data_IF_325317642115
#
_entry.id   IF_325317642115
#
_cell.length_a   1.000
_cell.length_b   1.000
_cell.length_c   1.000
_cell.angle_alpha   90.00
_cell.angle_beta   90.00
_cell.angle_gamma   90.00
#
_symmetry.space_group_name_H-M   'P 1'
#
loop_
_entity.id
_entity.type
_entity.pdbx_description
1 polymer ?
#
# COMPACT_ATOMS: atom_id res chain seq x y z
N UNK A 1 -2.92 -20.46 -23.35
CA UNK A 1 -2.64 -19.37 -21.61
C UNK A 1 -3.51 -19.79 -20.83
N UNK A 2 -2.87 -20.39 -19.34
CA UNK A 2 -3.17 -21.56 -18.66
C UNK A 2 -4.14 -20.57 -17.47
N UNK A 3 -5.59 -20.94 -17.26
CA UNK A 3 -5.95 -19.97 -16.00
C UNK A 3 -5.84 -20.80 -14.76
N UNK A 4 -4.64 -20.28 -14.88
CA UNK A 4 -4.13 -20.99 -13.14
C UNK A 4 -5.42 -20.10 -12.34
N UNK A 5 -5.89 -21.33 -11.78
CA UNK A 5 -6.84 -20.91 -10.73
C UNK A 5 -5.50 -20.96 -9.10
N UNK A 6 -4.81 -19.74 -8.98
CA UNK A 6 -4.07 -19.35 -7.93
C UNK A 6 -4.40 -19.85 -6.72
N UNK A 7 -5.36 -20.99 -6.39
CA UNK A 7 -5.60 -21.63 -5.14
C UNK A 7 -4.88 -22.47 -4.56
N UNK A 8 -4.01 -22.25 -3.48
CA UNK A 8 -3.15 -22.83 -2.57
C UNK A 8 -1.87 -22.81 -2.52
N UNK A 9 -1.16 -22.67 -1.57
CA UNK A 9 0.20 -22.43 -1.33
C UNK A 9 1.26 -22.69 -2.28
N UNK A 10 1.08 -21.35 -3.42
CA UNK A 10 1.86 -21.45 -4.43
C UNK A 10 3.42 -20.60 -4.27
N UNK A 11 4.71 -21.11 -3.81
CA UNK A 11 5.67 -19.78 -4.18
C UNK A 11 5.85 -19.83 -5.53
N UNK A 12 5.53 -18.62 -6.43
CA UNK A 12 5.84 -18.20 -8.10
C UNK A 12 6.93 -17.15 -7.73
N UNK A 13 7.96 -16.72 -8.48
CA UNK A 13 9.05 -16.21 -8.82
C UNK A 13 8.45 -14.75 -9.83
N UNK A 14 7.77 -15.05 -10.41
CA UNK A 14 7.19 -13.74 -11.32
C UNK A 14 5.99 -14.23 -12.13
N UNK A 15 5.11 -13.28 -11.71
CA UNK A 15 3.94 -13.38 -12.31
C UNK A 15 3.27 -11.76 -12.76
N UNK A 16 2.86 -12.44 -14.54
CA UNK A 16 2.11 -11.15 -14.53
C UNK A 16 0.48 -11.78 -14.79
N UNK A 17 -0.60 -10.69 -14.54
CA UNK A 17 -1.66 -10.98 -14.39
C UNK A 17 -2.20 -9.58 -14.91
N UNK A 18 -2.73 -9.59 -16.20
CA UNK A 18 -3.65 -8.57 -16.78
C UNK A 18 -5.20 -8.37 -16.32
N UNK A 19 -5.90 -9.43 -15.94
CA UNK A 19 -7.20 -9.58 -15.65
C UNK A 19 -7.03 -8.80 -13.79
N UNK A 20 -8.25 -9.49 -13.03
CA UNK A 20 -8.50 -9.08 -11.55
C UNK A 20 -8.34 -10.23 -10.95
N UNK A 21 -6.82 -10.74 -10.97
CA UNK A 21 -6.32 -11.82 -9.80
C UNK A 21 -6.42 -11.98 -8.43
N UNK A 22 -7.15 -13.07 -8.05
CA UNK A 22 -7.56 -13.12 -6.13
C UNK A 22 -6.61 -14.33 -5.82
N UNK A 23 -5.98 -13.97 -4.78
CA UNK A 23 -4.73 -14.40 -4.42
C UNK A 23 -4.67 -14.71 -2.92
N UNK A 24 -4.81 -15.85 -2.79
CA UNK A 24 -4.73 -16.08 -1.32
C UNK A 24 -4.30 -17.20 -0.49
N UNK A 25 -3.22 -16.85 0.30
CA UNK A 25 -2.15 -17.23 1.41
C UNK A 25 -1.34 -17.69 -0.25
N UNK A 26 -0.62 -16.66 -0.37
CA UNK A 26 0.46 -17.02 -1.78
C UNK A 26 1.76 -16.25 -1.19
N UNK A 27 2.84 -16.47 -1.22
CA UNK A 27 4.39 -16.11 -1.46
C UNK A 27 4.47 -15.76 -2.83
N UNK A 28 5.14 -14.57 -3.00
CA UNK A 28 5.64 -14.47 -4.33
C UNK A 28 7.01 -13.01 -4.64
N UNK A 29 7.67 -13.55 -5.47
CA UNK A 29 8.75 -12.50 -5.12
C UNK A 29 8.45 -11.27 -5.88
N UNK A 30 8.28 -11.35 -7.37
CA UNK A 30 7.76 -10.68 -8.42
C UNK A 30 6.45 -10.66 -8.89
N UNK A 31 5.50 -9.50 -8.67
CA UNK A 31 3.98 -9.20 -9.34
C UNK A 31 4.13 -7.82 -10.61
N UNK A 32 3.63 -8.19 -11.86
CA UNK A 32 2.85 -6.71 -12.28
C UNK A 32 1.59 -7.19 -12.80
N UNK A 33 0.97 -6.54 -12.03
CA UNK A 33 -0.74 -6.44 -12.80
C UNK A 33 -1.19 -5.49 -13.24
N UNK A 34 -2.02 -5.56 -14.47
CA UNK A 34 -2.51 -4.70 -15.20
C UNK A 34 -3.54 -3.88 -14.20
N UNK A 35 -4.40 -4.73 -14.33
CA UNK A 35 -6.09 -4.03 -13.44
C UNK A 35 -5.86 -4.52 -11.70
N UNK A 36 -6.83 -4.48 -11.14
CA UNK A 36 -7.30 -5.04 -9.54
C UNK A 36 -6.99 -6.23 -9.12
N UNK A 37 -5.53 -6.50 -8.94
CA UNK A 37 -5.45 -7.70 -8.02
C UNK A 37 -5.91 -7.55 -5.96
N UNK A 38 -6.53 -8.63 -6.34
CA UNK A 38 -6.74 -8.87 -4.45
C UNK A 38 -6.31 -9.73 -3.54
N UNK A 39 -5.41 -9.21 -2.78
CA UNK A 39 -4.56 -10.33 -2.19
C UNK A 39 -5.10 -10.37 -0.15
N UNK A 40 -4.81 -11.84 0.02
CA UNK A 40 -5.44 -12.40 1.11
C UNK A 40 -4.61 -13.09 1.78
N UNK A 41 -3.99 -12.53 2.73
CA UNK A 41 -2.55 -13.34 3.62
C UNK A 41 -1.52 -13.67 2.55
N UNK A 42 -1.18 -12.66 1.89
CA UNK A 42 -0.14 -13.34 1.22
C UNK A 42 1.50 -12.16 1.41
N UNK A 43 2.39 -13.32 0.86
CA UNK A 43 3.59 -12.05 0.77
C UNK A 43 4.38 -11.49 -0.32
N UNK A 44 4.16 -10.28 -0.66
CA UNK A 44 5.40 -10.45 -1.85
C UNK A 44 6.41 -9.48 -1.32
N UNK A 45 7.76 -9.94 -2.21
CA UNK A 45 8.56 -8.56 -2.10
C UNK A 45 8.59 -7.38 -3.61
N UNK A 46 8.30 -7.53 -4.14
CA UNK A 46 7.81 -6.59 -5.68
C UNK A 46 6.35 -6.70 -6.07
N UNK A 47 6.12 -5.83 -6.20
CA UNK A 47 4.55 -5.08 -6.94
C UNK A 47 4.72 -4.13 -7.69
N UNK A 48 4.39 -4.07 -9.24
CA UNK A 48 3.73 -2.72 -9.62
C UNK A 48 2.29 -3.61 -10.17
N UNK A 49 1.21 -2.39 -9.45
CA UNK A 49 -0.25 -2.05 -9.99
C UNK A 49 -0.09 -1.22 -10.78
N UNK A 50 -1.68 -1.24 -11.82
CA UNK A 50 -2.20 0.41 -12.67
C UNK A 50 -2.91 0.78 -11.88
N UNK A 51 -4.07 -0.41 -11.26
CA UNK A 51 -4.82 0.61 -11.14
C UNK A 51 -5.29 0.21 -9.81
N UNK A 52 -6.32 -0.54 -8.94
CA UNK A 52 -7.09 -0.53 -7.58
C UNK A 52 -6.84 -1.68 -6.99
N UNK A 53 -5.36 -2.33 -6.80
CA UNK A 53 -5.43 -3.00 -5.66
C UNK A 53 -6.13 -2.99 -4.71
N UNK A 54 -6.55 -4.08 -3.59
CA UNK A 54 -6.90 -4.60 -2.68
C UNK A 54 -5.73 -5.40 -1.68
N UNK A 55 -5.75 -5.47 -0.39
CA UNK A 55 -4.70 -6.03 0.62
C UNK A 55 -5.18 -6.32 1.56
N UNK A 56 -5.47 -7.38 1.77
CA UNK A 56 -5.61 -7.80 3.41
C UNK A 56 -4.55 -8.98 3.96
N UNK A 57 -4.34 -8.43 5.20
CA UNK A 57 -3.35 -9.65 6.21
C UNK A 57 -1.89 -10.20 5.30
N UNK A 58 -1.65 -8.53 4.66
CA UNK A 58 -0.62 -8.84 3.64
C UNK A 58 1.04 -8.40 4.10
N UNK A 59 2.32 -8.86 3.63
CA UNK A 59 3.84 -8.39 3.82
C UNK A 59 3.67 -7.72 2.39
N UNK A 60 4.72 -6.97 2.01
CA UNK A 60 5.26 -6.01 1.20
C UNK A 60 6.26 -5.34 1.33
N UNK A 61 7.33 -5.98 0.65
CA UNK A 61 8.10 -4.86 0.86
C UNK A 61 8.15 -3.98 0.11
N UNK A 62 7.74 -3.67 -1.78
CA UNK A 62 7.75 -2.80 -2.09
C UNK A 62 6.61 -2.68 -3.52
N UNK A 63 5.69 -1.71 -3.12
CA UNK A 63 4.69 -1.56 -4.17
C UNK A 63 4.46 -0.56 -4.59
N UNK A 64 4.56 -0.09 -6.06
CA UNK A 64 4.46 1.06 -6.78
C UNK A 64 2.91 1.09 -7.30
N UNK A 65 2.48 1.73 -7.48
CA UNK A 65 0.64 1.77 -8.11
C UNK A 65 0.51 3.60 -8.73
N UNK A 66 -0.20 3.06 -10.00
CA UNK A 66 -0.40 4.42 -10.49
C UNK A 66 -2.02 5.06 -9.55
N UNK A 67 -2.96 4.20 -9.33
CA UNK A 67 -4.17 4.26 -9.07
C UNK A 67 -4.86 3.93 -7.82
N UNK A 68 -5.89 4.00 -6.99
CA UNK A 68 -6.23 4.46 -5.83
C UNK A 68 -5.81 2.81 -5.26
N UNK A 69 -5.03 2.84 -3.99
CA UNK A 69 -4.78 1.70 -3.17
C UNK A 69 -5.52 1.76 -1.92
N UNK A 70 -5.54 0.24 -1.46
CA UNK A 70 -6.37 -0.14 0.14
C UNK A 70 -5.78 -1.29 0.11
N UNK A 71 -5.20 -0.51 1.52
CA UNK A 71 -4.79 -2.40 2.56
C UNK A 71 -5.64 -1.73 4.00
N UNK A 72 -5.70 -3.29 4.53
CA UNK A 72 -5.78 -3.25 6.05
C UNK A 72 -4.84 -4.86 6.49
N UNK A 73 -4.85 -4.56 7.46
CA UNK A 73 -3.62 -5.09 8.68
C UNK A 73 -2.22 -5.87 7.67
N UNK A 74 -1.89 -4.89 7.36
CA UNK A 74 -0.87 -5.10 6.47
C UNK A 74 0.49 -4.44 6.93
N UNK A 75 1.37 -4.83 6.82
CA UNK A 75 2.95 -4.34 6.73
C UNK A 75 3.68 -4.30 5.61
N UNK A 76 4.05 -3.09 5.35
CA UNK A 76 4.49 -2.44 4.13
C UNK A 76 6.19 -1.79 4.36
N UNK A 77 7.05 -2.05 3.44
CA UNK A 77 8.45 -1.19 4.02
C UNK A 77 8.32 0.14 3.14
N UNK A 78 8.21 0.18 1.40
CA UNK A 78 7.83 1.03 0.88
C UNK A 78 6.94 1.71 -0.17
N UNK A 79 6.20 2.16 -0.36
CA UNK A 79 5.34 2.53 -1.18
C UNK A 79 4.79 3.92 -1.59
N UNK A 80 4.85 3.69 -2.99
CA UNK A 80 4.39 4.77 -4.10
C UNK A 80 3.57 4.76 -4.42
N UNK A 81 2.44 5.43 -4.27
CA UNK A 81 1.11 5.55 -4.94
C UNK A 81 0.69 6.72 -5.61
N UNK A 82 0.29 7.17 -6.87
CA UNK A 82 0.26 8.29 -7.72
C UNK A 82 -0.70 9.27 -7.37
N UNK A 83 -1.97 8.55 -6.94
CA UNK A 83 -3.10 9.00 -6.84
C UNK A 83 -3.57 8.97 -5.24
N UNK A 84 -4.67 7.96 -4.82
CA UNK A 84 -4.77 8.15 -3.59
C UNK A 84 -4.47 6.78 -2.80
N UNK A 85 -4.30 6.82 -1.47
CA UNK A 85 -4.01 5.91 -0.24
C UNK A 85 -4.34 5.43 0.75
N UNK A 86 -5.39 4.41 1.40
CA UNK A 86 -5.81 3.84 2.26
C UNK A 86 -5.26 2.96 2.86
N UNK A 87 -4.72 3.09 4.11
CA UNK A 87 -4.39 2.31 5.28
C UNK A 87 -5.26 2.22 6.17
N UNK A 88 -5.91 0.75 6.91
CA UNK A 88 -6.55 0.76 8.27
C UNK A 88 -5.51 -0.19 9.23
N UNK A 89 -5.33 -0.14 10.27
CA UNK A 89 -4.65 -1.36 11.23
C UNK A 89 -3.11 -1.72 10.36
N UNK A 90 -2.11 -0.47 9.84
CA UNK A 90 -1.26 -0.96 9.92
C UNK A 90 0.04 -0.66 9.65
N UNK A 91 1.19 -1.13 9.65
CA UNK A 91 2.34 -0.52 9.68
C UNK A 91 3.17 -0.41 8.20
N UNK A 92 3.84 0.81 7.94
CA UNK A 92 4.43 1.19 7.05
C UNK A 92 5.54 2.16 7.31
N UNK A 93 6.83 1.78 6.63
CA UNK A 93 8.45 2.68 6.90
C UNK A 93 8.06 3.64 6.11
N UNK A 94 7.65 3.77 5.04
CA UNK A 94 8.16 5.09 3.61
C UNK A 94 6.68 4.96 2.96
N UNK A 95 5.97 6.42 2.88
CA UNK A 95 5.05 6.01 1.94
C UNK A 95 5.17 7.64 1.00
N UNK A 96 5.37 7.52 0.21
CA UNK A 96 4.73 8.70 -1.16
C UNK A 96 3.65 8.42 -1.40
N UNK A 97 2.54 9.67 -1.74
CA UNK A 97 1.28 9.72 -2.15
C UNK A 97 1.44 10.82 -2.97
N UNK A 98 0.74 11.32 -4.17
CA UNK A 98 0.38 12.13 -4.85
C UNK A 98 -0.42 13.27 -4.03
N UNK A 99 -1.78 12.33 -4.21
CA UNK A 99 -2.87 13.38 -3.75
C UNK A 99 -3.25 13.06 -2.40
N UNK A 100 -3.81 12.12 -2.39
CA UNK A 100 -4.92 11.69 -0.77
C UNK A 100 -4.64 10.22 0.15
N UNK A 101 -3.54 10.41 0.92
CA UNK A 101 -3.25 9.20 1.78
C UNK A 101 -4.35 9.25 2.96
N UNK A 102 -5.25 8.74 3.28
CA UNK A 102 -6.24 8.02 4.36
C UNK A 102 -5.47 7.55 5.44
N UNK A 103 -5.24 7.46 6.49
CA UNK A 103 -4.50 6.87 7.45
C UNK A 103 -5.46 6.38 8.67
N UNK A 104 -5.52 5.30 9.32
CA UNK A 104 -6.48 4.75 10.54
C UNK A 104 -5.78 4.36 11.03
N UNK A 105 -5.06 3.80 12.28
CA UNK A 105 -4.56 3.10 13.10
C UNK A 105 -3.35 2.61 11.98
N UNK A 106 -2.62 3.48 11.94
CA UNK A 106 -1.19 3.37 11.22
C UNK A 106 0.09 3.96 11.57
N UNK A 107 0.54 3.06 12.04
CA UNK A 107 2.43 3.74 12.86
C UNK A 107 3.39 3.61 11.35
N UNK A 108 3.53 4.91 11.13
CA UNK A 108 4.35 5.13 9.92
C UNK A 108 5.75 6.10 10.00
N UNK A 109 6.93 5.68 9.18
CA UNK A 109 8.21 6.66 9.82
C UNK A 109 8.00 7.89 8.84
N UNK A 110 7.96 7.75 7.94
CA UNK A 110 8.08 8.82 6.91
C UNK A 110 6.73 8.97 5.44
N UNK A 111 6.63 9.47 5.70
CA UNK A 111 5.01 10.26 5.33
C UNK A 111 5.36 11.40 3.85
N UNK A 112 5.55 11.48 2.88
CA UNK A 112 5.73 12.74 1.88
C UNK A 112 4.42 12.14 0.87
N UNK A 113 3.67 13.94 1.11
CA UNK A 113 2.14 13.85 0.12
C UNK A 113 3.03 15.12 -0.62
N UNK A 114 1.76 15.12 -1.75
CA UNK A 114 2.02 17.00 -2.11
C UNK A 114 0.82 17.23 -1.86
N UNK A 115 -0.21 16.58 -1.65
CA UNK A 115 -1.65 17.45 -1.03
C UNK A 115 -2.32 16.53 0.31
N UNK A 116 -3.30 17.37 0.95
CA UNK A 116 -3.94 16.31 1.63
C UNK A 116 -4.15 15.62 2.53
N UNK A 117 -2.94 15.23 3.34
CA UNK A 117 -3.17 13.68 4.29
C UNK A 117 -4.16 14.04 5.37
N UNK A 118 -5.11 12.77 5.21
CA UNK A 118 -5.81 12.57 6.36
C UNK A 118 -5.64 11.58 7.11
N UNK A 119 -5.18 11.58 8.82
CA UNK A 119 -4.45 10.71 9.77
C UNK A 119 -5.54 10.36 10.99
N UNK A 120 -5.82 9.89 11.53
CA UNK A 120 -6.20 9.31 12.51
C UNK A 120 -5.70 8.21 13.27
N UNK A 121 -6.07 8.24 14.99
CA UNK A 121 -5.25 7.25 15.96
C UNK A 121 -3.95 6.85 15.38
N UNK A 122 -3.31 7.54 14.55
CA UNK A 122 -1.90 7.27 13.93
C UNK A 122 -0.53 8.04 14.50
N UNK A 123 0.49 7.35 14.61
CA UNK A 123 1.82 7.40 15.18
C UNK A 123 2.70 7.83 13.26
N UNK A 124 3.57 9.25 13.12
CA UNK A 124 4.03 9.43 12.49
C UNK A 124 5.56 9.98 12.84
N UNK A 125 6.64 9.43 12.42
CA UNK A 125 7.85 10.30 12.70
C UNK A 125 8.54 11.74 11.73
N UNK A 126 8.12 11.57 10.77
CA UNK A 126 8.49 12.41 9.54
C UNK A 126 7.52 12.66 8.38
N UNK A 127 6.85 14.10 8.73
CA UNK A 127 5.50 14.13 7.78
C UNK A 127 6.45 14.99 6.75
N UNK A 128 6.29 15.22 5.20
CA UNK A 128 6.14 16.51 4.05
C UNK A 128 5.25 16.46 3.31
N UNK A 129 4.42 17.40 3.89
CA UNK A 129 3.01 18.08 2.75
C UNK A 129 3.37 19.25 2.03
N UNK A 130 2.95 19.09 0.76
CA UNK A 130 3.31 20.09 -0.08
C UNK A 130 1.94 21.58 0.21
N UNK A 131 1.27 20.99 0.66
CA UNK A 131 -0.03 21.72 1.17
C UNK A 131 -1.14 21.93 2.38
N UNK A 132 -1.76 21.13 2.60
CA UNK A 132 -2.56 21.12 3.91
C UNK A 132 -2.63 19.92 4.19
N UNK A 133 -2.70 19.42 5.74
CA UNK A 133 -2.85 18.37 6.21
C UNK A 133 -3.73 18.31 7.52
N UNK A 134 -4.64 17.29 7.86
CA UNK A 134 -5.23 17.12 8.93
C UNK A 134 -5.30 15.66 9.06
N UNK A 135 -5.10 15.75 10.75
CA UNK A 135 -4.60 14.69 11.86
C UNK A 135 -6.03 14.56 13.28
N UNK A 136 -6.46 13.65 13.42
CA UNK A 136 -7.22 13.41 15.25
C UNK A 136 -6.49 12.37 15.77
N UNK A 137 -5.80 12.52 17.18
CA UNK A 137 -5.51 11.48 17.99
C UNK A 137 -4.63 11.07 17.13
N UNK A 138 -3.65 11.70 16.60
CA UNK A 138 -1.76 11.20 16.44
C UNK A 138 -1.19 12.10 16.94
N UNK A 139 0.07 11.37 16.63
CA UNK A 139 0.91 11.89 17.26
C UNK A 139 2.01 12.19 15.53
N UNK A 140 2.81 13.27 15.94
CA UNK A 140 3.23 13.79 14.54
C UNK A 140 4.93 14.19 15.71
N UNK A 141 6.21 13.83 15.04
CA UNK A 141 7.54 14.07 15.51
C UNK A 141 7.87 15.29 14.86
N UNK A 142 8.49 14.91 13.27
CA UNK A 142 8.49 16.16 12.80
C UNK A 142 7.72 16.33 11.06
N UNK A 143 7.15 17.96 10.89
CA UNK A 143 6.79 18.50 10.27
C UNK A 143 7.33 19.06 9.24
N UNK A 144 7.40 19.16 8.15
CA UNK A 144 7.50 20.15 6.98
C UNK A 144 6.60 20.04 6.00
N UNK A 145 6.63 21.43 5.31
CA UNK A 145 5.91 22.11 4.26
C UNK A 145 6.32 22.80 3.39
N UNK A 146 6.06 22.49 2.25
CA UNK A 146 6.14 22.79 1.04
C UNK A 146 7.26 21.73 0.04
#
# INVERSE_FOLDING_TARGET
MEKLRVGEKSALEKLYAEETPRWRNSALEKLRAGETPCCNKSALEKLRARETPRWRNSVLDKLRAGGTQCWRNSALEELRVGETARSRNSALKKLRVGEIPRLKHTALEKLRVLESPRRRRSALEKLRVGETARWRNSALEKLRVG
#
